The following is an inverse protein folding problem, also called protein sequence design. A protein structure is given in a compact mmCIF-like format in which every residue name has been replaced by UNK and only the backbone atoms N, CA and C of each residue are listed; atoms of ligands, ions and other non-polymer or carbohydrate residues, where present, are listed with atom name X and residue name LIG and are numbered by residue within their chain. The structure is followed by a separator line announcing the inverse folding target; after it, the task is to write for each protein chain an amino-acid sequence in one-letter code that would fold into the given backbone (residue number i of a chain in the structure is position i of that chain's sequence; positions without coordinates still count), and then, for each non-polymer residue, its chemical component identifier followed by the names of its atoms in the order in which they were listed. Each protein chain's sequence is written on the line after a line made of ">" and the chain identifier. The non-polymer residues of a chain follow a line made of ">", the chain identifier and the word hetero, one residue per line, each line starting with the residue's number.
data_IF_855535239946
#
_entry.id   IF_855535239946
#
_cell.length_a   1.000
_cell.length_b   1.000
_cell.length_c   1.000
_cell.angle_alpha   90.00
_cell.angle_beta   90.00
_cell.angle_gamma   90.00
#
_symmetry.space_group_name_H-M   'P 1'
#
loop_
_entity.id
_entity.type
_entity.pdbx_description
1 polymer ?
#
# COMPACT_ATOMS: atom_id res chain seq x y z
N UNK A 1 1.67 3.70 14.91
CA UNK A 1 1.27 4.34 15.35
C UNK A 1 -0.42 4.20 15.35
N UNK A 2 -1.35 4.57 16.30
CA UNK A 2 -2.64 4.14 16.36
C UNK A 2 -3.50 5.33 16.68
N UNK A 3 -4.75 5.37 15.93
CA UNK A 3 -5.90 6.89 16.22
C UNK A 3 -7.10 6.20 16.74
N UNK A 4 -7.42 6.59 17.69
CA UNK A 4 -8.76 6.11 18.35
C UNK A 4 -10.12 6.27 17.67
N UNK A 5 -10.82 5.76 18.31
CA UNK A 5 -12.08 5.44 17.01
C UNK A 5 -13.15 4.67 17.58
N UNK A 6 -14.57 4.92 17.08
CA UNK A 6 -16.05 3.87 17.65
C UNK A 6 -14.93 2.62 17.69
N UNK A 7 -15.23 1.56 18.79
CA UNK A 7 -14.64 0.32 18.93
C UNK A 7 -15.71 -0.94 18.52
N UNK A 8 -16.92 -0.16 18.03
CA UNK A 8 -17.54 -0.90 17.20
C UNK A 8 -18.05 -1.16 15.71
N UNK A 9 -16.63 -0.06 15.23
CA UNK A 9 -16.34 -0.07 13.97
C UNK A 9 -15.43 -0.66 13.39
N UNK A 10 -15.47 -1.41 12.04
CA UNK A 10 -13.99 -2.37 11.98
C UNK A 10 -12.97 -1.05 11.36
N UNK A 11 -11.58 -1.52 12.39
CA UNK A 11 -10.51 -0.38 12.18
C UNK A 11 -10.10 -0.57 10.75
N UNK A 12 -9.51 1.05 10.31
CA UNK A 12 -8.38 0.81 9.19
C UNK A 12 -7.17 0.54 9.38
N UNK A 13 -6.80 -0.27 8.62
CA UNK A 13 -5.29 -0.90 8.61
C UNK A 13 -4.44 -0.27 7.55
N UNK A 14 -3.71 0.93 7.42
CA UNK A 14 -2.58 1.53 6.70
C UNK A 14 -1.18 0.72 6.40
N UNK A 15 -1.22 0.07 5.13
CA UNK A 15 -0.27 -0.11 4.75
C UNK A 15 0.54 0.34 3.62
N UNK A 16 2.32 1.20 3.78
CA UNK A 16 2.98 2.20 3.27
C UNK A 16 3.42 1.72 1.92
N UNK A 17 3.84 2.24 1.47
CA UNK A 17 4.38 2.33 0.04
C UNK A 17 5.64 1.65 -0.16
N UNK A 18 6.80 1.23 -1.21
CA UNK A 18 7.94 0.54 -1.00
C UNK A 18 9.11 1.44 0.03
N UNK A 19 8.95 2.58 -0.52
CA UNK A 19 9.90 3.52 0.37
C UNK A 19 9.65 4.38 1.94
N UNK A 20 8.24 3.87 2.18
CA UNK A 20 7.07 4.82 3.35
C UNK A 20 7.67 3.83 4.62
N UNK A 21 7.24 4.73 5.70
CA UNK A 21 7.14 4.49 6.78
C UNK A 21 5.56 5.15 7.89
N UNK A 22 5.53 4.67 9.02
CA UNK A 22 4.38 5.56 9.32
C UNK A 22 4.33 6.93 9.31
N UNK A 23 5.54 7.60 9.05
CA UNK A 23 5.77 8.97 9.15
C UNK A 23 5.70 9.42 8.08
N UNK A 24 5.99 9.31 7.00
CA UNK A 24 5.37 9.32 5.71
C UNK A 24 3.71 9.22 5.09
N UNK A 25 3.28 9.23 5.78
CA UNK A 25 1.64 8.96 6.01
C UNK A 25 1.16 10.35 6.27
N UNK A 26 2.14 11.41 6.87
CA UNK A 26 1.94 12.42 7.93
C UNK A 26 0.46 12.78 8.06
N UNK A 27 -0.39 13.43 8.11
CA UNK A 27 -1.52 13.77 8.76
C UNK A 27 -2.67 12.88 8.32
N UNK A 28 -2.62 12.61 7.18
CA UNK A 28 -3.52 11.60 6.26
C UNK A 28 -4.52 10.08 7.66
N UNK A 29 -3.13 9.54 8.21
CA UNK A 29 -4.01 8.72 9.00
C UNK A 29 -5.11 9.53 10.21
N UNK A 30 -4.77 10.76 10.45
CA UNK A 30 -5.75 11.60 11.22
C UNK A 30 -6.44 12.05 10.83
N UNK A 31 -6.48 12.32 9.45
CA UNK A 31 -7.71 12.95 8.88
C UNK A 31 -8.83 11.75 8.69
N UNK A 32 -8.52 10.53 7.87
CA UNK A 32 -8.97 9.50 8.18
C UNK A 32 -9.90 8.90 9.13
N UNK A 33 -8.87 8.99 10.32
CA UNK A 33 -9.85 8.80 12.16
C UNK A 33 -11.17 9.81 12.24
N UNK A 34 -10.77 10.84 11.82
CA UNK A 34 -11.45 12.45 12.04
C UNK A 34 -12.71 12.31 11.15
N UNK A 35 -12.51 11.69 9.92
CA UNK A 35 -13.27 11.91 8.94
C UNK A 35 -14.64 10.60 8.54
N UNK A 36 -14.17 9.13 9.38
CA UNK A 36 -14.65 8.42 9.12
C UNK A 36 -15.50 7.49 10.63
N UNK A 37 -14.99 8.16 11.82
CA UNK A 37 -14.79 7.64 13.28
C UNK A 37 -14.42 6.73 13.53
N UNK A 38 -13.62 5.76 12.49
CA UNK A 38 -12.89 4.71 12.81
C UNK A 38 -11.40 4.62 13.97
N UNK A 39 -10.90 3.71 14.39
CA UNK A 39 -9.44 3.80 14.71
C UNK A 39 -8.56 3.30 13.42
N UNK A 40 -7.46 4.00 13.48
CA UNK A 40 -6.81 3.89 12.21
C UNK A 40 -5.00 3.26 13.15
N UNK A 41 -4.87 2.77 12.17
CA UNK A 41 -3.77 1.63 12.39
C UNK A 41 -2.67 1.73 11.46
N UNK A 42 -1.43 2.48 11.74
CA UNK A 42 -0.52 2.22 11.28
C UNK A 42 0.88 1.89 11.36
N UNK A 43 1.33 0.92 10.54
CA UNK A 43 2.81 0.77 11.14
C UNK A 43 4.04 0.75 10.06
N UNK A 44 5.28 0.25 10.40
CA UNK A 44 6.20 0.57 9.92
C UNK A 44 6.47 -1.27 9.30
N UNK A 45 6.82 -1.66 7.94
CA UNK A 45 6.97 -3.11 7.72
C UNK A 45 8.54 -3.21 8.37
N UNK A 46 8.98 -4.41 8.33
CA UNK A 46 10.54 -4.79 8.48
C UNK A 46 11.24 -3.79 7.58
N UNK A 47 12.86 -3.25 8.06
CA UNK A 47 13.75 -2.63 7.50
C UNK A 47 13.72 -1.17 7.20
N UNK A 48 12.00 -0.61 7.55
CA UNK A 48 11.54 0.19 7.39
C UNK A 48 10.73 1.34 8.56
N UNK A 49 11.38 2.55 8.32
CA UNK A 49 11.25 3.49 9.69
C UNK A 49 11.86 3.06 10.57
N UNK A 50 11.81 2.67 11.49
CA UNK A 50 12.40 2.24 13.07
C UNK A 50 12.00 0.41 13.25
N UNK A 51 11.88 -0.04 12.28
CA UNK A 51 11.50 -1.48 12.33
C UNK A 51 13.00 -1.91 12.00
N UNK A 52 12.93 -2.83 12.57
CA UNK A 52 14.72 -3.95 12.23
C UNK A 52 14.32 -4.46 11.24
N UNK A 53 15.43 -4.81 10.52
CA UNK A 53 15.59 -5.22 8.98
C UNK A 53 15.33 -6.53 9.13
N UNK A 54 14.55 -7.43 8.32
CA UNK A 54 14.09 -8.69 8.25
C UNK A 54 14.96 -9.29 7.92
N UNK A 55 15.26 -10.75 8.93
CA UNK A 55 15.97 -11.55 9.17
C UNK A 55 16.63 -11.95 8.33
N UNK A 56 16.15 -12.17 6.94
CA UNK A 56 16.83 -12.45 5.65
C UNK A 56 16.50 -11.84 4.17
N UNK A 57 17.63 -11.51 3.35
CA UNK A 57 17.15 -10.32 2.14
C UNK A 57 16.09 -10.40 1.96
N UNK A 58 15.11 -9.63 1.47
CA UNK A 58 13.81 -10.15 0.66
C UNK A 58 14.10 -10.53 -0.72
N UNK A 59 13.35 -11.42 -1.11
CA UNK A 59 13.25 -12.17 -2.32
C UNK A 59 12.02 -11.95 -3.43
N UNK A 60 11.85 -12.37 -4.49
CA UNK A 60 10.75 -11.97 -4.90
C UNK A 60 9.64 -12.26 -4.56
N UNK A 61 9.44 -13.55 -3.50
CA UNK A 61 7.79 -13.65 -2.93
C UNK A 61 7.79 -12.57 -1.84
N UNK A 62 8.90 -11.72 -1.51
CA UNK A 62 8.17 -10.81 -0.12
C UNK A 62 7.26 -9.81 0.04
N UNK A 63 6.02 -9.79 -1.32
CA UNK A 63 4.85 -9.56 -1.27
C UNK A 63 4.27 -10.20 -0.48
N UNK A 64 3.90 -11.86 -0.94
CA UNK A 64 3.14 -12.75 -0.47
C UNK A 64 4.09 -13.28 1.05
N UNK A 65 5.30 -12.96 1.30
CA UNK A 65 6.07 -13.28 2.77
C UNK A 65 5.21 -11.59 3.57
N UNK A 66 5.12 -11.06 3.14
CA UNK A 66 4.38 -9.52 3.87
C UNK A 66 2.49 -10.19 4.36
N UNK A 67 2.34 -10.05 3.16
CA UNK A 67 0.91 -10.28 2.94
C UNK A 67 0.15 -12.08 3.74
N UNK A 68 0.98 -12.48 3.89
CA UNK A 68 0.38 -14.12 4.44
C UNK A 68 0.68 -14.33 5.67
N UNK A 69 1.98 -13.98 5.62
CA UNK A 69 2.94 -14.26 7.39
C UNK A 69 3.53 -12.92 8.80
N UNK A 70 3.34 -11.94 7.27
CA UNK A 70 3.63 -10.89 8.57
C UNK A 70 2.13 -9.95 8.83
N UNK A 71 1.62 -9.60 7.74
CA UNK A 71 0.43 -9.10 8.34
C UNK A 71 -1.05 -9.48 9.26
N UNK A 72 -0.91 -10.88 9.42
CA UNK A 72 -1.86 -11.72 9.97
C UNK A 72 -1.04 -11.36 11.47
N UNK A 73 0.10 -11.49 11.88
CA UNK A 73 0.43 -11.58 13.21
C UNK A 73 0.20 -9.53 13.49
N UNK A 74 0.65 -8.33 12.53
CA UNK A 74 -0.39 -7.50 13.03
C UNK A 74 -1.11 -7.08 12.74
N UNK A 75 -2.27 -7.83 12.71
CA UNK A 75 -3.63 -7.66 12.56
C UNK A 75 -4.20 -8.25 14.01
N UNK A 76 -3.68 -9.51 14.33
CA UNK A 76 -3.98 -10.19 15.67
C UNK A 76 -3.35 -9.04 16.59
N UNK A 77 -1.83 -9.00 16.95
CA UNK A 77 -0.82 -7.98 17.73
C UNK A 77 -1.68 -6.41 17.93
N UNK A 78 -2.48 -5.82 16.81
CA UNK A 78 -3.31 -4.86 17.15
C UNK A 78 -5.13 -5.02 17.05
N UNK A 79 -5.19 -6.18 17.35
CA UNK A 79 -6.87 -6.12 17.47
C UNK A 79 -7.89 -5.30 16.53
N UNK A 80 -7.32 -6.29 15.27
CA UNK A 80 -7.73 -5.63 14.31
C UNK A 80 -8.32 -6.90 13.43
N UNK A 81 -9.16 -7.31 13.76
CA UNK A 81 -10.22 -8.76 13.35
C UNK A 81 -10.94 -8.00 11.89
N UNK A 82 -10.64 -8.85 10.96
CA UNK A 82 -11.23 -8.19 9.54
C UNK A 82 -11.64 -6.84 9.12
N UNK A 83 -10.30 -6.20 9.22
CA UNK A 83 -10.48 -4.53 9.03
C UNK A 83 -10.28 -4.27 7.79
N UNK A 84 -10.97 -3.13 7.60
CA UNK A 84 -10.38 -2.25 5.92
C UNK A 84 -9.15 -1.63 5.64
N UNK A 85 -8.40 -2.55 4.59
CA UNK A 85 -7.01 -2.56 4.82
C UNK A 85 -7.04 -1.41 3.66
N UNK A 86 -5.99 -0.70 3.62
CA UNK A 86 -5.80 0.52 3.16
C UNK A 86 -4.52 0.53 2.61
N UNK A 87 -4.08 0.22 1.33
CA UNK A 87 -2.61 -0.10 0.83
C UNK A 87 -2.74 0.63 -0.13
N UNK A 88 -1.48 1.74 0.20
CA UNK A 88 -0.50 2.52 -1.24
C UNK A 88 0.53 1.84 -1.78
N UNK A 89 0.51 1.93 -2.81
CA UNK A 89 1.62 1.08 -3.87
C UNK A 89 1.99 -0.38 -3.09
N UNK A 90 3.26 -0.66 -3.40
CA UNK A 90 3.45 -2.00 -2.92
C UNK A 90 2.98 -2.24 -1.58
N UNK A 91 2.28 -1.47 -0.49
CA UNK A 91 1.39 -1.75 0.61
C UNK A 91 -0.31 -2.35 -0.32
N UNK A 92 -0.44 -1.51 -1.35
CA UNK A 92 -1.60 -1.91 -1.80
C UNK A 92 -1.68 -3.01 -2.37
N UNK A 93 -0.57 -3.74 -2.77
CA UNK A 93 -0.35 -4.84 -3.43
C UNK A 93 -0.14 -5.94 -2.87
N UNK A 94 0.07 -5.83 -1.14
CA UNK A 94 0.62 -6.66 0.02
C UNK A 94 -1.28 -6.76 0.88
N UNK A 95 -1.76 -5.81 0.59
CA UNK A 95 -3.19 -5.50 1.00
C UNK A 95 -4.07 -6.52 -0.07
N UNK A 96 -4.21 -6.22 -1.22
CA UNK A 96 -4.92 -6.99 -2.29
C UNK A 96 -4.17 -8.57 -2.26
N UNK A 97 -3.44 -8.98 -1.93
CA UNK A 97 -3.09 -10.69 -1.74
C UNK A 97 -3.77 -11.08 -0.50
N UNK A 98 -2.90 -10.10 0.80
CA UNK A 98 -4.11 -10.29 1.72
C UNK A 98 -5.58 -10.89 1.47
N UNK A 99 -6.57 -9.70 1.06
CA UNK A 99 -7.77 -9.91 1.03
C UNK A 99 -8.16 -11.10 0.16
N UNK A 100 -7.31 -11.32 -1.08
CA UNK A 100 -7.49 -12.94 -1.54
C UNK A 100 -7.30 -14.19 -0.97
N UNK A 101 -6.50 -14.21 0.33
CA UNK A 101 -6.42 -15.40 1.18
C UNK A 101 -7.83 -14.85 2.60
N UNK A 102 -7.48 -14.06 2.96
CA UNK A 102 -8.11 -13.81 4.35
C UNK A 102 -9.64 -12.84 4.36
N UNK A 103 -10.36 -12.90 5.08
CA UNK A 103 -11.62 -12.06 5.34
C UNK A 103 -11.07 -10.56 5.83
N UNK A 104 -11.54 -9.63 5.03
CA UNK A 104 -11.32 -8.62 5.17
C UNK A 104 -12.71 -7.37 5.07
N UNK A 105 -12.97 -6.60 5.72
CA UNK A 105 -14.22 -5.86 5.89
C UNK A 105 -14.60 -4.97 4.41
N UNK A 106 -13.16 -4.86 4.20
CA UNK A 106 -12.88 -3.63 2.60
C UNK A 106 -11.60 -3.61 1.98
N UNK A 107 -11.19 -3.47 1.00
CA UNK A 107 -10.03 -2.84 0.96
C UNK A 107 -10.24 -1.96 -0.03
N UNK A 108 -9.03 -1.05 0.33
CA UNK A 108 -9.25 0.65 -0.49
C UNK A 108 -7.57 -0.04 -1.30
N UNK A 109 -7.07 0.32 -2.64
CA UNK A 109 -5.91 0.37 -2.95
C UNK A 109 -5.88 1.55 -3.88
N UNK A 110 -4.85 2.38 -2.74
CA UNK A 110 -4.60 3.69 -3.81
C UNK A 110 -2.86 3.75 -4.62
N UNK A 111 -2.93 3.78 -5.80
CA UNK A 111 -1.86 3.64 -6.85
C UNK A 111 -1.29 1.99 -6.60
N UNK A 112 -1.76 1.02 -6.64
CA UNK A 112 -1.38 -0.11 -6.15
C UNK A 112 -0.92 -1.13 -7.71
N UNK A 113 -0.16 -1.61 -7.35
CA UNK A 113 0.50 -2.62 -8.50
C UNK A 113 0.38 -4.06 -8.68
N UNK A 114 -0.49 -4.19 -9.49
CA UNK A 114 -0.90 -5.98 -9.50
C UNK A 114 0.34 -6.84 -10.81
N UNK A 115 0.62 -6.16 -11.85
CA UNK A 115 1.77 -6.79 -13.19
C UNK A 115 3.08 -5.47 -12.85
N UNK A 116 3.64 -5.93 -13.57
CA UNK A 116 5.03 -5.57 -13.73
C UNK A 116 4.51 -4.75 -15.26
N UNK A 117 5.01 -3.21 -15.14
CA UNK A 117 4.83 -2.23 -16.33
C UNK A 117 6.39 -1.43 -16.29
N UNK A 118 6.63 -1.47 -17.84
CA UNK A 118 8.05 -1.04 -18.15
C UNK A 118 7.95 0.78 -17.83
N UNK A 119 7.35 1.53 -17.70
CA UNK A 119 6.97 2.26 -16.66
C UNK A 119 7.57 2.26 -15.22
N UNK A 120 6.97 1.29 -14.29
CA UNK A 120 7.50 1.59 -13.33
C UNK A 120 9.09 0.97 -12.68
N UNK A 121 9.38 0.49 -13.82
CA UNK A 121 10.99 -0.69 -14.14
C UNK A 121 11.62 0.99 -14.46
N UNK A 122 11.45 1.74 -15.31
CA UNK A 122 12.13 2.77 -15.81
C UNK A 122 12.10 3.93 -14.17
N UNK A 123 10.91 4.06 -13.36
CA UNK A 123 10.75 5.43 -12.23
C UNK A 123 11.50 4.75 -11.77
N UNK A 124 11.43 3.54 -10.94
CA UNK A 124 12.27 2.31 -10.18
C UNK A 124 13.98 2.66 -10.63
N UNK A 125 14.26 2.63 -11.84
CA UNK A 125 15.47 2.83 -12.15
C UNK A 125 16.44 3.79 -12.14
N UNK A 126 15.40 5.09 -12.64
CA UNK A 126 15.40 6.50 -12.16
C UNK A 126 15.58 7.06 -10.79
N UNK A 127 14.99 6.54 -9.82
CA UNK A 127 14.68 6.25 -8.31
C UNK A 127 16.00 5.55 -8.11
N UNK A 128 16.38 4.60 -8.37
CA UNK A 128 18.10 3.88 -8.03
C UNK A 128 18.91 5.18 -8.55
N UNK A 129 19.30 5.71 -9.06
CA UNK A 129 20.10 6.81 -9.44
C UNK A 129 20.06 8.35 -8.31
N UNK A 130 18.75 8.58 -8.56
CA UNK A 130 18.79 9.66 -7.18
C UNK A 130 19.19 9.65 -6.14
N UNK A 131 18.61 8.03 -5.74
CA UNK A 131 19.60 7.64 -4.46
C UNK A 131 21.06 7.43 -4.16
N UNK A 132 21.56 7.39 -5.26
CA UNK A 132 23.01 7.17 -5.59
C UNK A 132 23.76 8.85 -5.42
N UNK A 133 23.01 9.76 -6.55
CA UNK A 133 24.10 10.70 -6.85
C UNK A 133 22.78 12.12 -6.42
N UNK A 134 21.30 12.14 -6.37
CA UNK A 134 20.38 12.97 -6.69
C UNK A 134 20.02 13.39 -4.83
N UNK A 135 20.58 12.84 -3.69
CA UNK A 135 20.65 13.29 -2.18
C UNK A 135 19.09 12.22 -1.75
N UNK A 136 18.72 11.26 -2.46
CA UNK A 136 17.36 10.48 -2.16
C UNK A 136 17.41 9.58 -0.78
N UNK A 137 18.92 9.18 -1.04
CA UNK A 137 19.51 8.52 0.41
C UNK A 137 19.08 9.71 1.67
N UNK A 138 19.50 10.93 1.79
CA UNK A 138 19.50 11.68 3.20
C UNK A 138 18.65 11.95 3.36
N UNK A 139 17.58 12.16 2.28
CA UNK A 139 15.98 12.33 2.38
C UNK A 139 15.21 11.07 2.93
N UNK A 140 15.57 9.81 2.73
CA UNK A 140 15.07 9.17 3.18
C UNK A 140 15.60 8.24 4.65
N UNK A 141 17.03 8.62 5.25
CA UNK A 141 17.68 9.15 6.22
C UNK A 141 17.12 9.86 7.25
N UNK A 142 16.30 10.33 7.10
CA UNK A 142 15.34 11.03 8.03
C UNK A 142 13.91 10.75 8.32
N UNK A 143 14.21 9.65 7.97
CA UNK A 143 12.32 8.70 8.14
C UNK A 143 12.61 7.31 8.58
N UNK A 144 14.11 6.63 8.28
CA UNK A 144 14.15 5.52 8.07
C UNK A 144 16.04 5.03 8.57
N UNK A 145 15.64 4.68 9.46
CA UNK A 145 17.18 4.31 10.58
C UNK A 145 18.19 3.28 9.37
N UNK A 146 17.33 2.44 8.95
CA UNK A 146 18.62 1.84 7.63
C UNK A 146 18.22 2.49 6.19
N UNK A 147 18.49 3.79 5.80
CA UNK A 147 17.76 3.98 4.59
C UNK A 147 18.78 2.87 3.46
N UNK A 148 19.68 2.73 3.22
CA UNK A 148 20.39 1.80 2.20
C UNK A 148 19.54 0.20 2.31
N UNK A 149 19.39 -0.37 3.71
CA UNK A 149 18.52 -1.51 3.78
C UNK A 149 16.87 -1.43 3.04
N UNK A 150 16.64 -0.26 3.60
CA UNK A 150 15.20 -0.34 2.84
C UNK A 150 14.99 0.34 1.59
N UNK A 151 15.94 1.05 1.02
CA UNK A 151 15.93 1.56 -0.93
C UNK A 151 16.42 0.16 -1.64
N UNK A 152 17.75 -0.95 -1.06
CA UNK A 152 17.70 -1.76 -2.00
C UNK A 152 16.46 -2.79 -1.42
N UNK A 153 16.15 -3.20 -0.17
CA UNK A 153 15.08 -4.01 -0.05
C UNK A 153 13.67 -3.84 -1.15
N UNK A 154 13.57 -2.86 -1.26
CA UNK A 154 12.49 -2.61 -2.65
C UNK A 154 12.93 -2.53 -3.91
N UNK A 155 14.16 -1.65 -4.36
CA UNK A 155 14.79 -1.50 -5.85
C UNK A 155 15.04 -2.83 -6.17
N UNK A 156 15.69 -3.76 -4.96
CA UNK A 156 16.65 -5.01 -5.88
C UNK A 156 15.51 -6.26 -6.08
N UNK A 157 14.56 -5.99 -5.33
CA UNK A 157 13.08 -6.72 -5.98
C UNK A 157 12.30 -6.67 -7.27
N UNK A 158 11.99 -5.32 -7.33
CA UNK A 158 11.64 -4.70 -8.41
C UNK A 158 12.13 -4.53 -9.87
N UNK A 159 13.90 -4.64 -9.41
CA UNK A 159 14.64 -4.57 -10.80
C UNK A 159 14.99 -5.69 -11.27
N UNK A 160 15.01 -6.85 -10.31
CA UNK A 160 15.30 -8.30 -10.18
C UNK A 160 14.75 -8.86 -12.09
N UNK A 161 15.13 -9.57 -12.60
CA UNK A 161 15.03 -9.72 -14.28
C UNK A 161 14.10 -11.08 -13.92
N UNK A 162 14.10 -11.84 -12.82
CA UNK A 162 12.78 -12.68 -12.97
C UNK A 162 11.60 -11.90 -12.58
N UNK A 163 11.46 -10.74 -11.82
CA UNK A 163 10.46 -10.25 -11.49
C UNK A 163 9.08 -9.58 -12.58
N UNK A 164 9.96 -9.55 -13.70
CA UNK A 164 9.34 -9.09 -14.77
C UNK A 164 7.68 -9.80 -15.14
N UNK A 165 7.85 -10.80 -14.82
CA UNK A 165 6.34 -11.97 -15.13
C UNK A 165 5.83 -11.87 -13.81
N UNK A 166 5.79 -11.09 -12.59
CA UNK A 166 5.07 -11.06 -11.67
C UNK A 166 3.50 -10.26 -12.06
N UNK A 167 2.50 -10.94 -11.57
CA UNK A 167 1.60 -10.78 -11.73
C UNK A 167 0.61 -11.15 -10.59
N UNK A 168 -0.49 -10.57 -10.04
CA UNK A 168 -1.71 -10.96 -8.74
C UNK A 168 -2.90 -11.21 -9.47
N UNK A 169 -3.30 -11.53 -10.68
CA UNK A 169 -4.45 -11.43 -11.16
C UNK A 169 -5.52 -12.81 -10.55
N UNK A 170 -4.20 -13.92 -9.67
CA UNK A 170 -4.84 -15.20 -9.11
C UNK A 170 -5.25 -14.51 -7.80
N UNK A 171 -4.52 -14.03 -6.85
CA UNK A 171 -4.79 -13.24 -5.99
C UNK A 171 -5.83 -12.43 -5.67
N UNK A 172 -5.89 -11.77 -6.88
CA UNK A 172 -7.33 -10.51 -7.25
C UNK A 172 -8.26 -10.43 -7.47
N UNK A 173 -8.09 -12.27 -8.01
CA UNK A 173 -9.61 -13.11 -8.14
C UNK A 173 -10.37 -13.84 -6.89
N UNK A 174 -9.86 -13.77 -6.18
CA UNK A 174 -10.00 -14.25 -4.79
C UNK A 174 -10.40 -13.47 -3.79
N UNK A 175 -10.28 -11.88 -4.04
CA UNK A 175 -11.08 -11.15 -3.19
C UNK A 175 -12.44 -10.88 -2.98
N UNK A 176 -13.15 -11.21 -1.95
CA UNK A 176 -14.71 -10.93 -2.52
C UNK A 176 -14.91 -9.87 -1.55
N UNK A 177 -14.08 -8.88 -0.67
CA UNK A 177 -14.77 -7.82 -0.13
C UNK A 177 -14.89 -6.95 -1.15
N UNK A 178 -15.64 -5.82 -0.48
CA UNK A 178 -16.07 -4.39 -0.96
C UNK A 178 -14.79 -3.97 -1.35
N UNK A 179 -14.19 -2.98 -2.77
CA UNK A 179 -12.94 -2.67 -3.27
C UNK A 179 -13.15 -1.21 -3.48
N UNK A 180 -12.47 -0.33 -3.17
CA UNK A 180 -12.30 1.02 -3.76
C UNK A 180 -10.47 1.44 -3.93
N UNK A 181 -10.66 1.71 -5.78
CA UNK A 181 -9.26 1.75 -6.02
C UNK A 181 -9.28 3.05 -6.79
N UNK A 182 -7.77 3.91 -6.25
CA UNK A 182 -7.77 4.95 -6.37
C UNK A 182 -6.24 5.36 -7.46
N UNK A 183 -6.33 6.09 -8.18
CA UNK A 183 -5.27 6.42 -9.13
C UNK A 183 -5.02 7.45 -9.19
N UNK A 184 -4.07 7.89 -9.30
CA UNK A 184 -3.50 9.38 -10.06
C UNK A 184 -3.35 9.46 -11.56
N UNK A 185 -3.86 10.16 -12.31
CA UNK A 185 -4.04 10.18 -13.72
C UNK A 185 -2.84 10.47 -13.97
N UNK A 186 -1.78 11.21 -13.52
CA UNK A 186 -0.31 11.32 -13.69
C UNK A 186 0.85 10.66 -13.42
N UNK A 187 0.10 9.45 -12.86
CA UNK A 187 1.16 8.41 -11.88
C UNK A 187 2.46 8.23 -13.10
N UNK A 188 3.45 8.04 -12.61
CA UNK A 188 4.61 7.93 -13.14
C UNK A 188 5.62 6.29 -12.70
N UNK A 189 4.43 5.92 -12.02
CA UNK A 189 5.06 4.34 -11.69
C UNK A 189 3.98 3.30 -11.89
N UNK A 190 2.86 3.37 -11.92
CA UNK A 190 1.53 2.38 -12.75
C UNK A 190 0.96 3.75 -13.49
N UNK A 191 0.09 2.53 -14.80
CA UNK A 191 -0.28 3.14 -15.83
C UNK A 191 -2.14 2.93 -15.00
N UNK A 192 -2.87 3.64 -15.66
CA UNK A 192 -4.48 3.04 -15.68
C UNK A 192 -5.05 1.83 -15.90
N UNK A 193 -4.02 1.16 -16.30
CA UNK A 193 -4.09 -0.21 -17.41
C UNK A 193 -4.24 -1.28 -15.85
N UNK A 194 -3.25 -0.70 -14.12
CA UNK A 194 -3.37 -1.39 -13.07
C UNK A 194 -4.43 -1.35 -12.54
N UNK A 195 -5.45 0.06 -12.61
CA UNK A 195 -6.96 -0.36 -12.48
C UNK A 195 -7.85 -0.83 -12.76
N UNK A 196 -7.69 -1.35 -14.43
CA UNK A 196 -8.37 -2.24 -14.92
C UNK A 196 -7.67 -3.72 -14.58
N UNK A 197 -7.07 -3.74 -14.97
CA UNK A 197 -6.44 -5.64 -14.36
C UNK A 197 -7.41 -5.43 -13.40
N UNK A 198 -7.25 -4.95 -11.99
CA UNK A 198 -7.65 -5.11 -10.72
C UNK A 198 -9.33 -4.99 -10.76
N UNK A 199 -10.05 -4.22 -11.46
CA UNK A 199 -11.27 -3.75 -11.70
C UNK A 199 -11.50 -5.73 -12.60
N UNK A 200 -11.22 -6.09 -13.53
CA UNK A 200 -11.72 -7.12 -14.35
C UNK A 200 -11.14 -8.24 -13.52
N UNK A 201 -10.30 -8.21 -12.93
CA UNK A 201 -9.62 -9.57 -11.76
C UNK A 201 -10.99 -10.11 -10.52
N UNK A 202 -11.50 -9.03 -10.12
CA UNK A 202 -12.00 -8.59 -8.71
C UNK A 202 -13.70 -8.67 -9.15
N UNK A 203 -13.78 -8.01 -10.48
CA UNK A 203 -14.91 -8.41 -10.93
C UNK A 203 -16.26 -6.74 -10.25
N UNK A 204 -17.30 -7.39 -10.17
CA UNK A 204 -18.51 -6.61 -9.96
C UNK A 204 -18.74 -5.34 -8.47
N UNK A 205 -17.77 -5.90 -7.51
CA UNK A 205 -17.31 -5.32 -6.36
C UNK A 205 -16.19 -4.14 -6.01
N UNK A 206 -15.93 -3.87 -7.80
CA UNK A 206 -14.91 -2.67 -7.36
C UNK A 206 -15.85 -1.33 -7.78
N UNK A 207 -15.18 -0.06 -7.11
CA UNK A 207 -15.70 1.22 -7.04
C UNK A 207 -13.49 1.78 -7.64
N UNK A 208 -13.89 2.31 -8.47
CA UNK A 208 -12.74 3.17 -9.09
C UNK A 208 -12.89 4.44 -9.24
N UNK A 209 -12.03 5.66 -8.67
CA UNK A 209 -11.44 6.84 -8.43
C UNK A 209 -10.24 7.29 -9.28
N UNK A 210 -10.42 7.85 -10.32
CA UNK A 210 -9.07 8.88 -10.40
C UNK A 210 -9.25 10.09 -10.55
N UNK A 211 -8.26 10.36 -10.06
CA UNK A 211 -7.80 11.92 -9.27
C UNK A 211 -6.75 12.05 -10.45
N UNK A 212 -6.86 13.50 -10.86
CA UNK A 212 -5.88 14.61 -11.26
C UNK A 212 -4.70 14.45 -10.05
N UNK A 213 -3.27 14.22 -10.43
CA UNK A 213 -1.99 13.90 -9.46
C UNK A 213 -0.97 12.76 -9.99
N UNK A 214 -0.13 12.78 -9.69
CA UNK A 214 1.13 11.70 -9.42
C UNK A 214 0.59 10.47 -7.94
N UNK A 215 1.66 9.70 -8.37
CA UNK A 215 1.68 8.90 -7.52
C UNK A 215 1.39 8.29 -5.91
N UNK A 216 0.82 9.56 -5.37
CA UNK A 216 0.71 10.19 -4.23
C UNK A 216 -0.54 10.69 -4.01
N UNK A 217 -1.80 9.96 -4.43
CA UNK A 217 -3.08 11.08 -3.95
C UNK A 217 -3.65 11.28 -3.05
N UNK A 218 -3.24 10.68 -2.22
CA UNK A 218 -3.59 10.72 -0.58
C UNK A 218 -2.64 11.93 0.14
N UNK A 219 -1.55 12.31 -0.60
CA UNK A 219 -0.57 13.48 -0.14
C UNK A 219 -1.24 14.65 -1.08
N UNK A 220 -1.00 14.38 -2.26
CA UNK A 220 -1.38 15.48 -3.66
C UNK A 220 -2.93 16.01 -3.33
N UNK A 221 -3.79 15.41 -3.27
CA UNK A 221 -5.67 15.36 -2.96
C UNK A 221 -6.20 15.13 -1.91
N UNK A 222 -6.02 15.21 -0.73
CA UNK A 222 -5.78 14.21 0.54
C UNK A 222 -7.65 14.08 1.21
N UNK A 223 -8.19 15.52 0.72
CA UNK A 223 -9.46 16.13 0.91
C UNK A 223 -10.50 14.81 -0.17
N UNK A 224 -10.00 14.83 -0.74
CA UNK A 224 -10.81 14.13 -2.29
C UNK A 224 -10.58 12.15 -1.68
N UNK A 225 -9.38 12.14 -1.35
CA UNK A 225 -9.11 10.87 -1.16
C UNK A 225 -9.59 10.45 0.56
N UNK A 226 -9.76 10.94 0.79
CA UNK A 226 -10.68 11.20 2.23
C UNK A 226 -12.38 10.83 2.23
N UNK A 227 -12.36 11.93 1.62
CA UNK A 227 -14.00 11.79 0.96
C UNK A 227 -14.17 10.30 0.14
N UNK A 228 -14.09 9.78 -0.89
CA UNK A 228 -13.72 8.98 -1.16
C UNK A 228 -13.81 7.24 0.00
N UNK A 229 -12.71 7.37 0.29
CA UNK A 229 -13.02 6.58 1.22
C UNK A 229 -13.87 6.56 2.47
N UNK A 230 -13.94 7.63 3.12
CA UNK A 230 -15.05 7.72 3.93
C UNK A 230 -16.82 7.27 3.24
N UNK A 231 -16.70 7.36 1.99
CA UNK A 231 -18.07 7.37 1.24
C UNK A 231 -18.24 5.86 1.34
N UNK A 232 -17.41 4.87 0.85
CA UNK A 232 -16.71 3.74 0.73
C UNK A 232 -16.80 2.95 2.10
N UNK A 233 -16.20 3.22 2.90
CA UNK A 233 -16.48 3.00 4.45
C UNK A 233 -17.50 3.14 5.13
N UNK A 234 -18.60 3.91 4.86
CA UNK A 234 -19.96 4.53 5.50
C UNK A 234 -20.58 3.21 5.88
N UNK A 235 -21.58 2.31 4.50
CA UNK A 235 -21.62 1.23 4.90
C UNK A 235 -21.44 -0.06 5.71
N UNK A 236 -20.42 -0.19 5.62
CA UNK A 236 -19.34 -1.00 6.16
C UNK A 236 -19.10 -1.09 7.54
N UNK A 237 -19.11 -2.30 8.41
CA UNK A 237 -19.87 -2.58 9.88
C UNK A 237 -18.26 -2.02 10.58
#
# INVERSE_FOLDING_TARGET
>A
MEIPGDPGRRPLVLLHEGLGSVGLWRGFPRQLGEATGRRVITYSRFGHGRSPAPATPRTREFFHEEALDVLPQVLVQSDAAEPILVGHSDGGSIALIHAGHHPVCGLVLIAAHVFVEEVSLSAIADARRAFTDDGLRERMARHHDDPDAAFRGWSDVWLDPGFVTWDLGADAAGVTAPTLVIQGREDAYGTLAQVQRIADSIGNSVTTVVLPGGHSPHLERPEDVVQAITEFAAPLP
#
